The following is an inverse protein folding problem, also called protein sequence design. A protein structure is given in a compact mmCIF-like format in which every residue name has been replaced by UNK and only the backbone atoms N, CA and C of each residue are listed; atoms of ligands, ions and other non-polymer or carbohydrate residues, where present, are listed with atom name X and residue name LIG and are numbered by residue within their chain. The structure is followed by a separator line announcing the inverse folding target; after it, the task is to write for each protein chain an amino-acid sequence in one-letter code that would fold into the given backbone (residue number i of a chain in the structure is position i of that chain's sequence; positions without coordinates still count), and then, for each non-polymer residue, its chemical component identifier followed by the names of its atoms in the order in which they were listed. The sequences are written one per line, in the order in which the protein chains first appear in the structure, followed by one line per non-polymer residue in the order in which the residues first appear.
data_IF_826789073039
#
_entry.id   IF_826789073039
#
_cell.length_a   1.000
_cell.length_b   1.000
_cell.length_c   1.000
_cell.angle_alpha   90.00
_cell.angle_beta   90.00
_cell.angle_gamma   90.00
#
_symmetry.space_group_name_H-M   'P 1'
#
loop_
_entity.id
_entity.type
_entity.pdbx_description
1 polymer ?
#
# COMPACT_ATOMS: atom_id res chain seq x y z
N UNK A 1 69.26 51.28 -24.67
CA UNK A 1 69.20 51.02 -23.52
C UNK A 1 67.62 51.19 -23.42
N UNK A 2 67.35 50.14 -23.37
CA UNK A 2 66.38 49.36 -22.20
C UNK A 2 65.19 49.69 -21.58
N UNK A 3 64.16 49.86 -21.88
CA UNK A 3 63.19 49.44 -20.87
C UNK A 3 63.20 48.45 -19.92
N UNK A 4 62.62 48.03 -18.80
CA UNK A 4 61.11 47.93 -18.87
C UNK A 4 60.33 48.54 -17.38
N UNK A 5 59.38 48.46 -16.89
CA UNK A 5 58.03 48.53 -16.27
C UNK A 5 58.05 49.09 -14.88
N UNK A 6 56.91 49.91 -14.93
CA UNK A 6 56.10 49.88 -13.62
C UNK A 6 54.90 50.21 -13.77
N UNK A 7 53.91 49.73 -14.93
CA UNK A 7 52.38 49.93 -14.91
C UNK A 7 51.97 48.87 -14.25
N UNK A 8 51.64 49.05 -12.48
CA UNK A 8 50.91 47.97 -11.82
C UNK A 8 49.54 48.46 -11.90
N UNK A 9 48.80 47.97 -12.37
CA UNK A 9 47.32 47.83 -12.53
C UNK A 9 47.00 47.61 -11.64
N UNK A 10 46.15 48.55 -11.12
CA UNK A 10 45.18 47.74 -9.69
C UNK A 10 43.89 47.24 -10.05
N UNK A 11 43.48 45.96 -10.71
CA UNK A 11 42.11 46.05 -11.18
C UNK A 11 41.26 46.79 -10.05
N UNK A 12 40.31 46.99 -10.99
CA UNK A 12 39.03 47.63 -10.23
C UNK A 12 37.97 46.89 -9.52
N UNK A 13 37.64 47.45 -8.85
CA UNK A 13 36.74 46.18 -7.29
C UNK A 13 35.32 45.51 -8.04
N UNK A 14 35.41 46.16 -9.57
CA UNK A 14 33.89 45.16 -10.45
C UNK A 14 34.96 43.92 -11.21
N UNK A 15 36.01 43.84 -11.50
CA UNK A 15 36.87 43.19 -12.01
C UNK A 15 37.12 42.08 -10.96
N UNK A 16 37.42 42.44 -9.59
CA UNK A 16 37.79 41.29 -8.42
C UNK A 16 36.80 40.67 -7.95
N UNK A 17 35.08 41.18 -8.21
CA UNK A 17 34.26 40.17 -8.00
C UNK A 17 33.31 39.64 -9.15
N UNK A 18 34.04 40.08 -10.03
CA UNK A 18 33.56 39.39 -11.76
C UNK A 18 34.76 37.97 -11.30
N UNK A 19 35.99 38.10 -11.20
CA UNK A 19 36.65 36.98 -10.55
C UNK A 19 36.07 35.80 -9.60
N UNK A 20 35.80 36.53 -8.69
CA UNK A 20 34.99 36.13 -7.17
C UNK A 20 34.19 35.04 -7.54
N UNK A 21 32.54 36.03 -8.74
CA UNK A 21 31.80 35.08 -9.16
C UNK A 21 31.84 34.13 -10.24
N UNK A 22 33.00 34.07 -10.72
CA UNK A 22 33.66 33.40 -12.12
C UNK A 22 34.13 31.51 -11.20
N UNK A 23 35.01 31.99 -9.99
CA UNK A 23 35.02 31.04 -9.16
C UNK A 23 34.25 30.05 -8.45
N UNK A 24 33.24 31.45 -7.77
CA UNK A 24 32.00 30.49 -7.07
C UNK A 24 31.06 29.74 -8.00
N UNK A 25 30.94 30.07 -9.32
CA UNK A 25 29.93 29.88 -10.64
C UNK A 25 30.82 28.01 -10.94
N UNK A 26 32.06 28.26 -11.01
CA UNK A 26 32.88 27.11 -10.96
C UNK A 26 32.82 26.22 -10.00
N UNK A 27 32.94 26.29 -8.64
CA UNK A 27 32.67 25.85 -7.91
C UNK A 27 31.28 24.54 -7.45
N UNK A 28 30.24 25.72 -8.09
CA UNK A 28 28.72 25.11 -7.95
C UNK A 28 28.17 24.34 -8.52
N UNK A 29 29.04 24.31 -10.18
CA UNK A 29 29.09 23.72 -11.43
C UNK A 29 29.78 22.29 -11.15
N UNK A 30 31.26 22.35 -9.96
CA UNK A 30 31.44 20.80 -9.58
C UNK A 30 30.97 20.22 -8.88
N UNK A 31 30.23 20.77 -7.62
CA UNK A 31 29.13 20.56 -6.83
C UNK A 31 27.91 19.59 -7.38
N UNK A 32 27.30 20.66 -8.56
CA UNK A 32 25.94 20.02 -8.87
C UNK A 32 26.60 18.61 -10.40
N UNK A 33 27.61 18.59 -10.48
CA UNK A 33 28.33 17.11 -11.64
C UNK A 33 28.54 16.04 -10.63
N UNK A 34 28.69 16.86 -9.26
CA UNK A 34 28.96 15.57 -8.29
C UNK A 34 27.76 15.04 -7.60
N UNK A 35 26.77 15.81 -7.43
CA UNK A 35 25.57 15.39 -7.10
C UNK A 35 24.80 14.29 -8.14
N UNK A 36 25.07 14.89 -9.49
CA UNK A 36 24.42 14.12 -10.31
C UNK A 36 24.54 12.72 -10.72
N UNK A 37 25.81 12.79 -10.23
CA UNK A 37 27.02 11.34 -10.57
C UNK A 37 26.37 10.75 -9.43
N UNK A 38 26.20 11.02 -8.08
CA UNK A 38 25.80 10.53 -6.95
C UNK A 38 24.23 10.13 -6.96
N UNK A 39 23.47 10.65 -7.90
CA UNK A 39 21.80 10.05 -7.93
C UNK A 39 21.98 8.86 -8.99
N UNK A 40 22.77 9.10 -9.61
CA UNK A 40 22.98 8.23 -11.04
C UNK A 40 23.58 6.84 -10.47
N UNK A 41 24.52 6.94 -9.27
CA UNK A 41 24.99 5.91 -8.71
C UNK A 41 24.00 5.07 -7.52
N UNK A 42 23.29 6.37 -6.34
CA UNK A 42 22.13 5.64 -5.79
C UNK A 42 21.09 4.83 -6.89
N UNK A 43 20.22 5.30 -8.13
CA UNK A 43 19.50 4.62 -8.93
C UNK A 43 20.22 3.31 -8.68
N UNK A 44 21.24 3.17 -9.33
CA UNK A 44 22.14 1.43 -10.07
C UNK A 44 22.22 1.00 -8.48
N UNK A 45 22.39 1.36 -7.47
CA UNK A 45 22.61 0.16 -6.35
C UNK A 45 21.16 0.12 -5.82
N UNK A 46 20.27 1.00 -5.55
CA UNK A 46 18.66 0.60 -5.27
C UNK A 46 18.19 -0.33 -7.12
N UNK A 47 18.65 -0.11 -7.98
CA UNK A 47 18.15 -1.39 -8.89
C UNK A 47 18.99 -2.86 -8.28
N UNK A 48 19.70 -2.75 -8.79
CA UNK A 48 20.93 -3.92 -7.69
C UNK A 48 20.51 -4.23 -6.45
N UNK A 49 19.99 -3.26 -5.62
CA UNK A 49 19.20 -4.20 -4.18
C UNK A 49 17.67 -4.91 -4.82
N UNK A 50 17.02 -4.16 -5.35
CA UNK A 50 16.10 -4.58 -5.90
C UNK A 50 16.20 -6.19 -6.80
N UNK A 51 17.11 -5.93 -7.45
CA UNK A 51 17.23 -7.46 -7.80
C UNK A 51 18.07 -8.23 -6.85
N UNK A 52 18.92 -8.47 -6.04
CA UNK A 52 18.73 -9.17 -4.89
C UNK A 52 17.87 -9.69 -3.92
N UNK A 53 16.67 -8.17 -3.73
CA UNK A 53 15.65 -8.93 -2.92
C UNK A 53 14.48 -9.73 -3.72
N UNK A 54 14.29 -9.40 -4.77
CA UNK A 54 13.05 -10.42 -5.67
C UNK A 54 13.86 -11.51 -5.57
N UNK A 55 15.15 -12.01 -5.89
CA UNK A 55 16.03 -13.27 -6.06
C UNK A 55 15.60 -14.07 -4.49
N UNK A 56 15.77 -13.54 -3.52
CA UNK A 56 15.88 -13.39 -2.05
C UNK A 56 14.28 -13.72 -1.83
N UNK A 57 13.57 -13.17 -2.02
CA UNK A 57 12.23 -13.34 -1.83
C UNK A 57 11.18 -14.51 -2.52
N UNK A 58 11.92 -14.95 -3.87
CA UNK A 58 11.80 -16.23 -4.58
C UNK A 58 12.43 -17.30 -4.03
N UNK A 59 13.30 -17.38 -3.40
CA UNK A 59 14.25 -18.65 -3.17
C UNK A 59 13.36 -18.72 -0.80
N UNK A 60 12.86 -17.78 -1.00
CA UNK A 60 11.74 -17.90 0.25
C UNK A 60 10.69 -18.20 -0.15
N UNK A 61 9.89 -18.03 -0.99
CA UNK A 61 8.52 -18.59 -1.41
C UNK A 61 8.60 -20.41 -1.61
N UNK A 62 10.03 -20.14 -2.92
CA UNK A 62 10.36 -22.04 -2.80
C UNK A 62 10.44 -22.63 -1.30
N UNK A 63 10.57 -21.73 -0.04
CA UNK A 63 11.33 -22.82 0.79
C UNK A 63 9.57 -23.40 1.91
N UNK A 64 9.03 -22.71 1.38
CA UNK A 64 7.40 -22.84 1.57
C UNK A 64 6.89 -24.10 1.46
N UNK A 65 6.85 -24.64 0.52
CA UNK A 65 7.10 -26.21 0.28
C UNK A 65 5.10 -25.61 -0.42
N UNK A 66 4.16 -26.99 0.50
CA UNK A 66 2.68 -26.42 -0.45
C UNK A 66 2.10 -25.72 0.32
N UNK A 67 1.89 -24.93 1.54
CA UNK A 67 1.51 -24.22 2.49
C UNK A 67 1.98 -22.67 2.55
N UNK A 68 1.49 -21.52 1.45
CA UNK A 68 2.01 -20.26 1.70
C UNK A 68 1.86 -19.76 3.18
N UNK A 69 3.13 -19.22 3.53
CA UNK A 69 3.28 -18.45 4.91
C UNK A 69 2.44 -16.52 4.65
N UNK A 70 1.44 -17.27 5.39
CA UNK A 70 -0.02 -15.62 5.17
C UNK A 70 0.21 -14.75 5.92
N UNK A 71 0.97 -15.00 7.04
CA UNK A 71 1.37 -13.89 7.58
C UNK A 71 2.58 -13.16 7.58
N UNK A 72 3.46 -13.89 6.43
CA UNK A 72 4.96 -13.03 5.62
C UNK A 72 3.66 -12.28 4.31
N UNK A 73 2.93 -13.37 3.60
CA UNK A 73 2.47 -12.28 2.75
C UNK A 73 1.60 -11.20 3.11
N UNK A 74 0.88 -11.61 4.25
CA UNK A 74 -0.17 -10.10 4.03
C UNK A 74 0.76 -9.44 5.15
N UNK A 75 2.03 -9.19 4.98
CA UNK A 75 2.75 -8.03 5.95
C UNK A 75 2.90 -7.05 4.94
N UNK A 76 3.36 -5.88 5.14
CA UNK A 76 3.05 -4.58 4.29
C UNK A 76 4.11 -3.79 5.00
N UNK A 77 5.39 -4.79 4.54
CA UNK A 77 6.84 -4.07 4.32
C UNK A 77 6.76 -4.36 3.04
N UNK A 78 6.90 -2.83 2.76
CA UNK A 78 7.36 -2.21 1.60
C UNK A 78 8.49 -2.66 0.74
N UNK A 79 10.08 -3.25 1.58
CA UNK A 79 10.73 -3.58 0.94
C UNK A 79 10.40 -4.97 0.12
N UNK A 80 9.65 -5.56 -0.07
CA UNK A 80 9.41 -6.89 -0.60
C UNK A 80 8.99 -6.65 -1.77
N UNK A 81 9.62 -7.89 -2.62
CA UNK A 81 9.46 -7.30 -4.10
C UNK A 81 8.15 -8.09 -4.63
N UNK A 82 7.73 -7.34 -5.90
CA UNK A 82 6.73 -7.87 -6.71
C UNK A 82 5.99 -9.09 -6.13
N UNK A 83 6.94 -10.13 -6.52
CA UNK A 83 6.40 -11.56 -6.35
C UNK A 83 5.80 -11.94 -5.16
N UNK A 84 6.07 -11.15 -4.40
CA UNK A 84 4.78 -11.31 -2.95
C UNK A 84 4.10 -10.96 -2.68
N UNK A 85 3.44 -10.00 -3.57
CA UNK A 85 2.59 -9.20 -3.47
C UNK A 85 1.31 -10.13 -4.77
N UNK A 86 2.32 -10.48 -5.91
CA UNK A 86 1.35 -11.29 -6.75
C UNK A 86 0.77 -12.31 -5.85
N UNK A 87 1.75 -13.28 -5.18
CA UNK A 87 1.48 -14.48 -4.47
C UNK A 87 0.21 -14.35 -3.35
N UNK A 88 0.12 -13.20 -2.91
CA UNK A 88 -0.63 -12.80 -1.98
C UNK A 88 -1.93 -12.27 -2.46
N UNK A 89 -1.81 -11.61 -3.92
CA UNK A 89 -3.38 -10.94 -4.50
C UNK A 89 -3.72 -12.49 -4.97
N UNK A 90 -3.38 -13.28 -5.58
CA UNK A 90 -3.43 -14.60 -6.24
C UNK A 90 -4.08 -15.57 -5.57
N UNK A 91 -3.07 -15.88 -4.20
CA UNK A 91 -3.75 -16.59 -3.14
C UNK A 91 -5.26 -16.17 -2.54
N UNK A 92 -4.82 -15.11 -2.21
CA UNK A 92 -6.33 -14.44 -1.64
C UNK A 92 -7.77 -14.50 -2.85
N UNK A 93 -7.32 -14.22 -3.91
CA UNK A 93 -8.51 -14.55 -5.28
C UNK A 93 -9.02 -16.02 -5.29
N UNK A 94 -8.26 -16.66 -4.85
CA UNK A 94 -8.24 -18.59 -5.12
C UNK A 94 -9.35 -18.74 -3.73
N UNK A 95 -9.72 -17.77 -2.61
CA UNK A 95 -10.28 -17.33 -1.29
C UNK A 95 -11.71 -16.98 -1.50
N UNK A 96 -11.74 -16.03 -2.70
CA UNK A 96 -12.90 -15.04 -3.23
C UNK A 96 -12.35 -14.03 -2.24
N UNK A 97 -11.11 -13.80 -2.06
CA UNK A 97 -10.79 -12.37 -1.80
C UNK A 97 -10.12 -11.57 -2.31
N UNK A 98 -10.35 -10.57 -2.30
CA UNK A 98 -8.43 -9.47 -2.76
C UNK A 98 -8.32 -8.38 -1.92
N UNK A 99 -7.01 -8.05 -2.64
CA UNK A 99 -6.21 -6.83 -1.30
C UNK A 99 -5.99 -5.82 -2.26
N UNK A 100 -5.25 -5.18 -1.22
CA UNK A 100 -5.04 -3.46 -2.04
C UNK A 100 -3.73 -2.55 -0.96
N UNK A 101 -3.65 -1.53 -0.88
CA UNK A 101 -2.85 -0.92 0.39
C UNK A 101 -2.61 -1.33 1.39
N UNK A 102 -1.52 -0.55 2.33
CA UNK A 102 -1.68 -1.45 3.10
C UNK A 102 -2.50 -0.36 4.59
N UNK A 103 -2.50 -0.73 5.52
CA UNK A 103 -3.14 -0.80 6.76
C UNK A 103 -2.77 0.21 7.69
N UNK A 104 -2.50 1.11 8.15
CA UNK A 104 -1.62 2.05 8.34
C UNK A 104 -1.50 2.26 9.65
N UNK A 105 -2.70 1.25 10.51
CA UNK A 105 -2.72 1.28 11.68
C UNK A 105 -1.96 0.23 11.97
N UNK A 106 -1.83 -1.47 11.07
CA UNK A 106 -1.65 -2.41 11.78
C UNK A 106 -0.30 -2.94 11.03
N UNK A 107 0.09 -1.98 10.04
CA UNK A 107 1.06 -2.27 9.14
C UNK A 107 0.71 -3.84 8.52
N UNK A 108 -0.64 -4.14 8.03
CA UNK A 108 -0.96 -4.99 7.22
C UNK A 108 -1.52 -4.72 5.88
N UNK A 109 -1.49 -5.56 4.84
CA UNK A 109 -2.00 -5.40 4.03
C UNK A 109 -3.36 -5.67 4.10
N UNK A 110 -4.27 -4.73 3.14
CA UNK A 110 -5.69 -4.86 3.35
C UNK A 110 -6.20 -5.49 2.53
N UNK A 111 -7.12 -6.82 3.54
CA UNK A 111 -7.92 -7.98 2.98
C UNK A 111 -9.55 -7.28 2.43
N UNK A 112 -9.75 -7.71 1.08
CA UNK A 112 -11.00 -6.77 1.02
C UNK A 112 -11.81 -7.92 0.49
N UNK A 113 -13.50 -7.94 0.28
CA UNK A 113 -14.42 -8.55 -0.09
C UNK A 113 -15.55 -8.16 -0.75
N UNK A 114 -15.28 -8.46 -1.92
CA UNK A 114 -16.92 -8.15 -2.73
C UNK A 114 -17.78 -8.91 -2.91
N UNK A 115 -18.67 -9.04 -3.17
CA UNK A 115 -20.06 -9.68 -3.56
C UNK A 115 -20.37 -9.41 -5.26
N UNK A 116 -20.03 -10.38 -6.05
CA UNK A 116 -20.35 -10.53 -7.76
C UNK A 116 -22.25 -10.95 -7.84
N UNK A 117 -22.50 -11.66 -7.39
CA UNK A 117 -24.11 -12.37 -7.21
C UNK A 117 -24.57 -12.28 -5.74
N UNK A 118 -25.87 -12.86 -5.63
CA UNK A 118 -26.60 -12.73 -4.55
C UNK A 118 -26.98 -14.59 -4.34
N UNK A 119 -26.28 -15.00 -4.90
CA UNK A 119 -26.23 -16.61 -4.98
C UNK A 119 -25.52 -16.88 -4.16
N UNK A 120 -26.24 -18.17 -2.70
CA UNK A 120 -25.85 -18.81 -1.97
C UNK A 120 -24.46 -19.38 -2.04
N UNK A 121 -24.29 -19.84 -3.12
CA UNK A 121 -23.15 -20.62 -3.92
C UNK A 121 -21.92 -19.41 -3.25
N UNK A 122 -22.06 -18.34 -3.75
CA UNK A 122 -20.73 -17.17 -3.73
C UNK A 122 -20.84 -16.84 -2.11
N UNK A 123 -21.87 -16.73 -1.14
CA UNK A 123 -21.89 -16.61 0.14
C UNK A 123 -21.19 -17.35 0.56
N UNK A 124 -21.47 -19.18 0.32
CA UNK A 124 -20.74 -20.32 0.79
C UNK A 124 -19.13 -19.61 0.95
N UNK A 125 -18.67 -19.93 -0.54
CA UNK A 125 -17.34 -19.88 -0.96
C UNK A 125 -16.81 -18.46 -0.34
N UNK A 126 -17.69 -17.03 -0.07
CA UNK A 126 -16.70 -15.86 0.32
C UNK A 126 -16.53 -16.50 2.01
N UNK A 127 -18.02 -16.78 3.04
CA UNK A 127 -17.54 -17.32 4.26
C UNK A 127 -16.41 -18.12 4.63
N UNK A 128 -16.38 -19.41 3.31
CA UNK A 128 -14.50 -20.33 3.72
C UNK A 128 -13.70 -19.21 3.33
N UNK A 129 -13.58 -18.27 2.52
CA UNK A 129 -12.26 -17.56 2.33
C UNK A 129 -12.29 -17.10 3.90
N UNK A 130 -13.25 -15.95 4.40
CA UNK A 130 -13.10 -14.91 5.60
C UNK A 130 -12.62 -15.89 6.85
N UNK A 131 -13.39 -17.17 6.98
CA UNK A 131 -13.22 -18.23 7.84
C UNK A 131 -11.76 -18.68 7.70
N UNK A 132 -11.19 -18.86 6.62
CA UNK A 132 -9.69 -19.08 6.51
C UNK A 132 -8.23 -17.90 6.73
N UNK A 133 -9.09 -16.69 6.33
CA UNK A 133 -8.02 -15.87 6.29
C UNK A 133 -7.47 -15.26 7.70
N UNK A 134 -9.13 -15.40 8.26
CA UNK A 134 -9.36 -14.18 9.37
C UNK A 134 -7.97 -14.68 10.70
N UNK A 135 -7.58 -15.78 11.01
CA UNK A 135 -6.50 -15.66 12.15
C UNK A 135 -5.12 -15.25 11.19
N UNK A 136 -4.99 -15.23 10.21
CA UNK A 136 -3.51 -14.42 9.96
C UNK A 136 -3.98 -13.25 9.74
N UNK A 137 -4.71 -12.44 9.87
CA UNK A 137 -5.06 -10.72 10.40
C UNK A 137 -4.70 -10.37 11.84
N UNK A 138 -3.85 -9.17 11.56
CA UNK A 138 -3.76 -8.84 12.61
C UNK A 138 -4.91 -7.52 12.89
N UNK A 139 -4.93 -7.51 14.04
CA UNK A 139 -6.08 -7.28 15.19
C UNK A 139 -5.43 -5.93 14.93
N UNK A 140 -6.26 -4.53 15.09
CA UNK A 140 -6.02 -3.14 15.34
C UNK A 140 -6.07 -2.50 16.73
N UNK A 141 -5.56 -1.70 17.18
CA UNK A 141 -5.69 -1.03 18.59
C UNK A 141 -6.95 -1.54 19.52
N UNK A 142 -8.32 -1.60 18.71
CA UNK A 142 -9.70 -1.79 19.55
C UNK A 142 -9.56 -3.62 20.07
N UNK A 143 -8.40 -4.06 19.05
CA UNK A 143 -8.37 -5.89 19.64
C UNK A 143 -9.39 -6.45 18.14
N UNK A 144 -9.69 -5.52 17.08
CA UNK A 144 -10.53 -6.26 16.20
C UNK A 144 -10.22 -6.58 15.19
N UNK A 145 -9.81 -7.61 13.88
CA UNK A 145 -9.19 -8.05 13.04
C UNK A 145 -10.75 -7.54 11.84
N UNK A 146 -10.09 -6.72 10.65
CA UNK A 146 -10.75 -5.66 9.92
C UNK A 146 -10.47 -6.53 8.36
N UNK A 147 -11.42 -6.76 7.70
CA UNK A 147 -11.50 -7.27 6.54
C UNK A 147 -12.72 -5.55 5.69
N UNK A 148 -12.38 -5.12 4.59
CA UNK A 148 -12.88 -4.42 4.22
C UNK A 148 -14.22 -4.20 2.99
N UNK A 149 -14.97 -4.09 2.95
CA UNK A 149 -15.93 -4.22 1.98
C UNK A 149 -15.67 -3.68 0.63
N UNK A 150 -16.11 -4.24 -0.34
CA UNK A 150 -15.49 -3.39 -2.14
C UNK A 150 -17.66 -3.40 -2.59
N UNK A 151 -18.20 -2.56 -2.35
CA UNK A 151 -19.51 -2.08 -2.46
C UNK A 151 -19.94 -0.97 -3.79
N UNK A 152 -20.94 -0.88 -4.09
CA UNK A 152 -21.08 0.03 -5.55
C UNK A 152 -21.34 1.18 -5.10
N UNK A 153 -21.56 1.79 -3.46
CA UNK A 153 -21.52 3.25 -3.41
C UNK A 153 -20.33 3.62 -2.46
N UNK A 154 -19.02 2.69 -2.79
CA UNK A 154 -18.32 2.79 -1.68
C UNK A 154 -17.58 4.33 -2.15
N UNK A 155 -17.94 5.59 -2.60
CA UNK A 155 -17.67 6.79 -2.39
C UNK A 155 -18.45 7.32 -1.90
N UNK A 156 -19.53 6.71 -1.46
CA UNK A 156 -20.42 7.96 -0.07
C UNK A 156 -19.79 7.13 1.35
N UNK A 157 -19.92 5.66 1.34
CA UNK A 157 -19.45 5.78 2.61
C UNK A 157 -18.75 3.97 2.47
N UNK A 158 -17.88 3.85 3.34
CA UNK A 158 -17.10 1.92 3.35
C UNK A 158 -17.60 1.59 4.80
N UNK A 159 -17.55 0.21 3.74
CA UNK A 159 -17.96 -0.91 4.82
C UNK A 159 -16.68 -1.75 5.21
N UNK A 160 -16.81 -2.47 6.71
CA UNK A 160 -16.10 -3.05 7.45
C UNK A 160 -16.75 -4.53 8.18
N UNK A 161 -16.13 -5.40 7.78
CA UNK A 161 -16.49 -6.43 8.16
C UNK A 161 -15.53 -6.81 9.63
N UNK A 162 -15.68 -6.60 10.96
CA UNK A 162 -14.96 -6.61 12.31
C UNK A 162 -15.14 -7.67 12.45
N UNK A 163 -14.22 -8.41 13.52
CA UNK A 163 -14.09 -9.72 14.01
C UNK A 163 -13.28 -9.75 15.58
N UNK A 164 -13.52 -9.80 16.11
CA UNK A 164 -13.30 -9.16 17.77
C UNK A 164 -11.90 -10.54 17.76
N UNK A 165 -10.73 -10.23 18.08
CA UNK A 165 -9.55 -11.31 18.20
C UNK A 165 -10.02 -11.86 19.51
N UNK A 166 -10.52 -11.83 20.42
CA UNK A 166 -11.07 -12.59 22.06
C UNK A 166 -11.80 -13.33 21.89
N UNK A 167 -13.41 -12.77 21.56
CA UNK A 167 -14.80 -12.83 22.13
C UNK A 167 -15.04 -13.70 20.62
N UNK A 168 -14.08 -13.87 19.49
CA UNK A 168 -15.09 -13.89 17.98
C UNK A 168 -16.67 -13.28 18.15
N UNK A 169 -16.43 -12.10 18.20
CA UNK A 169 -17.94 -11.07 17.98
C UNK A 169 -17.82 -10.41 16.61
N UNK A 170 -18.86 -10.68 15.91
CA UNK A 170 -18.56 -10.26 14.14
C UNK A 170 -19.75 -8.92 14.42
N UNK A 171 -18.99 -8.18 13.90
CA UNK A 171 -20.05 -6.72 13.74
C UNK A 171 -19.62 -6.09 12.13
N UNK A 172 -20.59 -5.46 11.70
CA UNK A 172 -20.49 -4.66 10.09
C UNK A 172 -20.32 -3.22 10.94
N UNK A 173 -19.02 -2.54 10.52
CA UNK A 173 -18.90 -1.40 10.79
C UNK A 173 -19.23 -0.38 9.03
N UNK A 174 -19.63 0.87 9.58
CA UNK A 174 -19.76 1.76 8.31
C UNK A 174 -19.31 3.07 8.95
N UNK A 175 -18.46 3.51 7.96
CA UNK A 175 -18.02 4.65 8.18
C UNK A 175 -18.06 5.68 6.93
N UNK A 176 -18.29 6.94 7.50
CA UNK A 176 -18.23 8.24 6.08
C UNK A 176 -17.36 9.07 6.54
N UNK A 177 -16.85 9.20 5.48
CA UNK A 177 -14.98 10.18 5.67
C UNK A 177 -14.54 9.89 6.55
N UNK A 178 -13.94 8.45 6.98
CA UNK A 178 -12.99 8.00 8.09
C UNK A 178 -13.53 7.93 9.25
N UNK A 179 -14.85 8.40 9.66
CA UNK A 179 -15.46 8.40 11.24
C UNK A 179 -16.53 7.22 11.12
N UNK A 180 -16.69 6.50 12.27
CA UNK A 180 -17.70 5.45 12.41
C UNK A 180 -19.06 6.22 12.43
N UNK A 181 -20.13 6.14 12.03
CA UNK A 181 -21.42 6.20 12.03
C UNK A 181 -22.09 5.37 12.20
N UNK A 182 -22.24 3.77 12.11
CA UNK A 182 -22.76 3.14 12.44
C UNK A 182 -22.15 1.76 12.60
N UNK A 183 -22.12 0.78 13.42
CA UNK A 183 -22.16 -0.49 13.74
C UNK A 183 -23.20 -1.38 14.06
N UNK A 184 -23.24 -2.35 13.52
CA UNK A 184 -24.43 -3.16 13.37
C UNK A 184 -23.76 -4.97 14.36
N UNK A 185 -23.91 -5.26 15.25
CA UNK A 185 -23.73 -6.74 15.94
C UNK A 185 -24.42 -7.72 15.03
N UNK A 186 -23.92 -9.41 14.89
CA UNK A 186 -24.15 -10.13 14.03
C UNK A 186 -23.91 -11.69 14.78
N UNK A 187 -24.84 -12.37 15.23
CA UNK A 187 -24.59 -13.50 15.75
C UNK A 187 -23.28 -14.73 15.31
N UNK A 188 -22.88 -14.32 13.80
CA UNK A 188 -21.72 -14.95 13.17
C UNK A 188 -21.21 -14.73 11.83
N UNK A 189 -20.28 -14.58 11.42
CA UNK A 189 -20.11 -14.33 10.14
C UNK A 189 -20.78 -14.81 8.72
N UNK A 190 -21.38 -15.56 8.78
CA UNK A 190 -22.43 -15.82 7.50
C UNK A 190 -23.37 -14.91 7.82
N UNK A 191 -24.18 -14.81 8.97
CA UNK A 191 -25.16 -13.88 9.28
C UNK A 191 -24.81 -12.64 8.92
N UNK A 192 -23.51 -12.19 8.99
CA UNK A 192 -22.73 -10.75 9.13
C UNK A 192 -22.54 -10.76 7.15
N UNK A 193 -22.05 -11.85 6.47
CA UNK A 193 -21.88 -11.60 4.91
C UNK A 193 -23.35 -11.85 4.31
N UNK A 194 -23.95 -12.71 4.85
CA UNK A 194 -25.91 -12.22 4.55
C UNK A 194 -26.12 -10.82 4.27
N UNK A 195 -26.16 -9.99 5.35
CA UNK A 195 -26.16 -9.23 5.65
C UNK A 195 -25.66 -7.84 4.33
N UNK A 196 -24.54 -8.22 4.19
CA UNK A 196 -23.44 -7.27 3.68
C UNK A 196 -23.75 -7.65 1.72
N UNK A 197 -23.86 -9.03 1.65
CA UNK A 197 -24.81 -9.26 0.21
C UNK A 197 -26.24 -8.22 0.06
N UNK A 198 -26.88 -8.57 0.95
CA UNK A 198 -28.18 -7.75 0.68
C UNK A 198 -27.96 -6.45 0.73
N UNK A 199 -26.86 -5.94 1.40
CA UNK A 199 -27.12 -4.30 1.34
C UNK A 199 -26.37 -4.04 -0.25
N UNK A 200 -24.98 -4.68 -0.66
CA UNK A 200 -24.73 -5.26 -2.18
C UNK A 200 -25.63 -4.37 -2.88
N UNK A 201 -26.68 -5.60 -3.19
CA UNK A 201 -27.94 -5.65 -4.04
C UNK A 201 -28.74 -4.56 -3.84
N UNK A 202 -29.47 -4.22 -3.13
CA UNK A 202 -30.07 -3.33 -2.43
C UNK A 202 -29.42 -2.02 -3.16
N UNK A 203 -27.96 -1.13 -2.88
CA UNK A 203 -27.25 -0.27 -3.57
C UNK A 203 -26.76 -0.61 -4.58
N UNK A 204 -26.64 -1.46 -5.45
CA UNK A 204 -26.45 -1.79 -6.88
C UNK A 204 -27.88 -1.44 -7.63
N UNK A 205 -29.32 -2.11 -7.19
CA UNK A 205 -30.13 -1.63 -7.95
C UNK A 205 -30.48 0.31 -7.74
N UNK A 206 -30.29 0.61 -6.75
CA UNK A 206 -30.73 2.39 -6.52
C UNK A 206 -29.09 2.81 -7.44
N UNK A 207 -27.88 2.38 -7.51
CA UNK A 207 -27.45 2.71 -8.21
C UNK A 207 -27.58 2.79 -9.80
N UNK A 208 -27.48 1.95 -10.40
CA UNK A 208 -27.83 1.54 -11.67
C UNK A 208 -29.46 2.59 -12.16
N UNK A 209 -29.97 3.07 -11.28
CA UNK A 209 -31.35 3.38 -11.53
C UNK A 209 -31.48 5.17 -11.43
N UNK A 210 -29.94 5.55 -10.98
CA UNK A 210 -29.12 6.79 -11.39
C UNK A 210 -28.73 7.38 -13.00
N UNK A 211 -28.70 6.25 -13.59
CA UNK A 211 -27.95 6.59 -15.04
C UNK A 211 -28.89 7.00 -16.23
N UNK A 212 -30.70 6.62 -16.08
CA UNK A 212 -31.13 7.03 -16.63
C UNK A 212 -31.87 8.61 -16.71
#
# INVERSE_FOLDING_TARGET
MTQPARKKEAATHLELLEAELTAARKVTARYRTAMEKAEKRLDAAEDSQADVQYRYDCALVASWGDTPDWLTLLDGDESRSSVMYELARDGLERLGLGTSMINMETGQRVVWLGFRTDSEAELQYKLHGVQFILPFLKAGSQGQREISICQPQRDKFALSLMVDARTQAVSVMKRVYGREKERTGFSGLEAALRYIRCIHFDTSIEAGSMIT
#
